data_IF_477978794531
#
_entry.id   IF_477978794531
#
_cell.length_a   1.000
_cell.length_b   1.000
_cell.length_c   1.000
_cell.angle_alpha   90.00
_cell.angle_beta   90.00
_cell.angle_gamma   90.00
#
_symmetry.space_group_name_H-M   'P 1'
#
loop_
_entity.id
_entity.type
_entity.pdbx_description
1 polymer ?
#
# COMPACT_ATOMS: atom_id res chain seq x y z
N UNK A 1 24.95 35.02 58.76
CA UNK A 1 24.23 35.26 56.80
C UNK A 1 23.31 36.18 56.53
N UNK A 2 23.36 37.32 55.61
CA UNK A 2 22.88 38.52 55.32
C UNK A 2 21.23 37.67 55.28
N UNK A 3 20.36 38.45 55.01
CA UNK A 3 18.87 38.25 54.98
C UNK A 3 18.37 38.50 53.17
N UNK A 4 18.94 39.04 53.00
CA UNK A 4 19.55 38.78 51.50
C UNK A 4 19.90 37.63 50.59
N UNK A 5 20.81 37.00 51.15
CA UNK A 5 21.12 35.59 51.35
C UNK A 5 20.28 34.01 51.15
N UNK A 6 19.57 34.62 52.52
CA UNK A 6 18.05 33.85 52.82
C UNK A 6 17.05 33.78 51.62
N UNK A 7 16.84 35.36 51.34
CA UNK A 7 16.14 35.61 50.44
C UNK A 7 16.52 35.01 48.68
N UNK A 8 17.46 35.37 48.80
CA UNK A 8 17.92 34.67 46.73
C UNK A 8 17.91 32.79 47.21
N UNK A 9 18.34 32.41 48.06
CA UNK A 9 18.00 30.92 48.25
C UNK A 9 16.69 30.45 48.53
N UNK A 10 15.61 31.20 48.68
CA UNK A 10 14.40 30.75 48.91
C UNK A 10 13.53 30.81 47.63
N UNK A 11 13.93 32.28 47.04
CA UNK A 11 13.75 32.39 45.56
C UNK A 11 14.54 32.00 44.55
N UNK A 12 15.55 31.10 44.40
CA UNK A 12 15.75 29.39 43.66
C UNK A 12 14.89 28.26 43.88
N UNK A 13 14.92 28.43 45.32
CA UNK A 13 14.25 26.87 45.79
C UNK A 13 12.56 26.94 44.92
N UNK A 14 11.71 28.32 45.49
CA UNK A 14 10.41 28.08 44.47
C UNK A 14 11.16 28.36 43.27
N UNK A 15 11.61 28.70 42.39
CA UNK A 15 11.60 28.69 41.15
C UNK A 15 11.88 27.29 40.75
N UNK A 16 12.83 26.36 40.88
CA UNK A 16 13.15 25.06 41.22
C UNK A 16 11.77 24.03 41.28
N UNK A 17 11.30 24.50 42.23
CA UNK A 17 9.45 24.03 41.80
C UNK A 17 8.49 24.19 41.44
N UNK A 18 8.28 24.92 40.56
CA UNK A 18 7.85 25.92 39.48
C UNK A 18 8.10 25.06 38.16
N UNK A 19 8.78 24.19 38.20
CA UNK A 19 9.16 23.17 36.64
C UNK A 19 8.76 21.83 37.35
N UNK A 20 8.38 21.52 38.25
CA UNK A 20 7.45 20.34 38.58
C UNK A 20 5.90 20.34 37.81
N UNK A 21 6.04 20.37 36.97
CA UNK A 21 4.78 19.79 36.16
C UNK A 21 4.31 19.18 36.99
N UNK A 22 2.59 19.41 36.64
CA UNK A 22 1.50 18.90 36.92
C UNK A 22 1.89 17.47 36.65
N UNK A 23 1.62 15.99 37.39
CA UNK A 23 1.36 15.08 36.63
C UNK A 23 -0.18 15.34 35.26
N UNK A 24 -0.06 15.52 34.57
CA UNK A 24 -0.95 15.87 33.38
C UNK A 24 -1.76 14.42 33.33
N UNK A 25 -2.98 14.39 34.13
CA UNK A 25 -3.50 13.00 34.39
C UNK A 25 -4.15 12.98 32.92
N UNK A 26 -3.56 12.06 31.81
CA UNK A 26 -4.08 11.68 30.47
C UNK A 26 -5.80 11.51 31.13
N UNK A 27 -6.81 12.19 30.36
CA UNK A 27 -8.24 11.67 30.54
C UNK A 27 -7.84 10.12 30.16
N UNK A 28 -8.83 9.55 31.40
CA UNK A 28 -8.97 8.19 31.39
C UNK A 28 -10.26 7.88 30.50
N UNK A 29 -9.71 8.16 29.79
CA UNK A 29 -10.55 7.40 28.03
C UNK A 29 -10.29 6.20 27.59
N UNK A 30 -10.99 5.18 26.75
CA UNK A 30 -10.70 4.36 26.12
C UNK A 30 -9.66 4.77 24.86
N UNK A 31 -8.58 3.64 24.37
CA UNK A 31 -7.66 3.74 23.46
C UNK A 31 -8.62 3.94 22.32
N UNK A 32 -8.40 4.73 21.53
CA UNK A 32 -8.81 4.97 19.83
C UNK A 32 -7.98 3.76 19.25
N UNK A 33 -9.23 2.92 18.49
CA UNK A 33 -8.60 1.55 17.81
C UNK A 33 -9.04 2.07 16.29
N UNK A 34 -9.98 2.88 16.04
CA UNK A 34 -9.94 3.63 14.51
C UNK A 34 -9.76 5.03 14.65
N UNK A 35 -8.67 5.06 13.55
CA UNK A 35 -8.57 6.47 12.65
C UNK A 35 -10.05 6.86 12.25
N UNK A 36 -10.42 8.40 12.53
CA UNK A 36 -11.88 8.90 11.58
C UNK A 36 -11.08 9.47 10.28
N UNK A 37 -10.46 9.26 9.42
CA UNK A 37 -9.95 9.13 8.22
C UNK A 37 -10.74 9.21 7.14
N UNK A 38 -11.91 9.13 7.46
CA UNK A 38 -13.17 8.89 6.57
C UNK A 38 -14.31 10.15 6.59
N UNK A 39 -14.08 10.98 6.34
CA UNK A 39 -14.45 12.06 6.84
C UNK A 39 -14.97 12.48 5.45
N UNK A 40 -16.23 12.92 5.20
CA UNK A 40 -16.85 13.46 4.02
C UNK A 40 -16.16 14.96 3.86
N UNK A 41 -15.46 15.10 2.85
CA UNK A 41 -15.47 16.75 2.19
C UNK A 41 -15.36 16.95 0.90
N UNK A 42 -15.31 18.01 0.34
CA UNK A 42 -16.21 18.55 -1.23
C UNK A 42 -15.38 18.15 -2.58
N UNK A 43 -13.97 17.85 -2.42
CA UNK A 43 -13.38 17.79 -3.38
C UNK A 43 -12.58 16.77 -3.32
N UNK A 44 -12.93 15.19 -4.26
CA UNK A 44 -11.95 14.35 -4.26
C UNK A 44 -10.55 14.67 -4.39
N UNK A 45 -9.33 13.92 -3.69
CA UNK A 45 -8.68 14.18 -4.09
C UNK A 45 -7.51 13.97 -5.38
N UNK A 46 -6.83 14.85 -6.06
CA UNK A 46 -5.72 14.44 -7.53
C UNK A 46 -5.64 12.93 -7.49
N UNK A 47 -5.26 12.52 -8.68
CA UNK A 47 -4.73 11.50 -8.66
C UNK A 47 -2.94 11.47 -8.68
N UNK A 48 -2.11 10.59 -7.55
CA UNK A 48 -1.08 11.09 -7.72
C UNK A 48 0.10 9.86 -8.33
N UNK A 49 0.20 10.11 -9.26
CA UNK A 49 1.36 9.20 -10.12
C UNK A 49 2.77 9.43 -9.67
N UNK A 50 3.42 8.68 -9.38
CA UNK A 50 5.06 8.55 -9.15
C UNK A 50 5.82 8.25 -10.02
N UNK A 51 6.36 8.88 -11.09
CA UNK A 51 7.20 8.61 -12.43
C UNK A 51 8.20 8.01 -11.92
N UNK A 52 8.67 6.86 -12.65
CA UNK A 52 9.70 6.09 -12.05
C UNK A 52 11.25 6.69 -12.51
N UNK A 53 11.36 7.33 -13.32
CA UNK A 53 12.28 8.47 -13.39
C UNK A 53 12.54 9.39 -12.57
N UNK A 54 11.64 9.94 -11.45
CA UNK A 54 11.45 10.49 -11.10
C UNK A 54 11.95 10.18 -9.50
N UNK A 55 11.18 8.55 -9.16
CA UNK A 55 11.79 8.02 -8.02
C UNK A 55 12.93 7.89 -8.00
N UNK A 56 13.49 7.17 -9.26
CA UNK A 56 14.75 6.85 -9.05
C UNK A 56 15.82 8.05 -8.93
N UNK A 57 15.57 9.24 -9.52
CA UNK A 57 16.69 10.45 -9.30
C UNK A 57 16.37 10.83 -7.92
N UNK A 58 15.05 10.83 -7.24
CA UNK A 58 15.01 11.07 -5.84
C UNK A 58 15.50 10.55 -4.85
N UNK A 59 15.44 8.90 -4.60
CA UNK A 59 16.14 7.76 -3.77
C UNK A 59 17.60 7.72 -4.41
N UNK A 60 17.99 7.84 -5.37
CA UNK A 60 19.29 7.79 -5.57
C UNK A 60 20.22 9.00 -5.02
N UNK A 61 19.43 10.39 -5.08
CA UNK A 61 20.13 11.64 -5.93
C UNK A 61 20.11 12.59 -4.28
N UNK A 62 18.44 12.56 -4.45
CA UNK A 62 17.96 13.79 -3.85
C UNK A 62 17.95 13.38 -1.97
N UNK A 63 17.28 12.29 -2.17
CA UNK A 63 17.15 11.70 -0.55
C UNK A 63 18.17 11.54 0.45
N UNK A 64 19.39 10.48 0.06
CA UNK A 64 20.15 10.99 0.06
C UNK A 64 20.87 12.07 0.71
N UNK A 65 21.00 13.12 -0.25
CA UNK A 65 21.63 14.25 -0.03
C UNK A 65 20.79 14.65 1.20
N UNK A 66 19.29 15.06 1.10
CA UNK A 66 18.18 15.36 2.03
C UNK A 66 19.08 15.07 3.64
N UNK A 67 18.50 13.43 3.31
CA UNK A 67 19.10 13.10 4.52
C UNK A 67 20.58 13.17 5.70
N UNK A 68 21.59 13.13 4.61
CA UNK A 68 22.63 13.57 4.95
C UNK A 68 22.72 15.06 5.65
N UNK A 69 22.05 15.59 5.30
CA UNK A 69 21.92 17.35 5.73
C UNK A 69 20.63 17.39 6.79
N UNK A 70 20.11 16.38 6.61
CA UNK A 70 18.45 16.40 7.99
C UNK A 70 19.14 16.37 9.33
N UNK A 71 18.67 17.24 9.90
CA UNK A 71 18.84 16.93 11.92
C UNK A 71 17.10 16.16 12.09
N UNK A 72 17.64 15.13 11.74
CA UNK A 72 15.95 14.04 11.98
C UNK A 72 16.54 13.96 13.77
N UNK A 73 15.45 14.79 14.73
CA UNK A 73 14.93 14.52 15.52
C UNK A 73 14.76 12.70 15.94
N UNK A 74 15.44 11.88 16.40
CA UNK A 74 15.01 10.84 16.82
C UNK A 74 13.43 10.78 17.71
N UNK A 75 12.90 10.48 16.84
CA UNK A 75 11.25 10.32 17.50
C UNK A 75 10.30 9.33 17.38
N UNK A 76 9.05 9.20 18.24
CA UNK A 76 8.16 8.37 18.21
C UNK A 76 7.33 8.18 17.12
N UNK A 77 6.73 7.35 16.93
CA UNK A 77 5.43 7.51 15.88
C UNK A 77 4.63 8.25 15.96
N UNK A 78 3.82 9.00 15.72
CA UNK A 78 2.85 9.75 16.27
C UNK A 78 1.19 9.14 15.77
N UNK A 79 1.10 8.25 15.22
CA UNK A 79 -0.22 7.73 14.93
C UNK A 79 -0.13 6.76 15.79
N UNK A 80 0.13 6.22 17.03
CA UNK A 80 -0.16 5.52 17.72
C UNK A 80 -1.34 5.73 18.95
N UNK A 81 -2.13 4.96 19.44
CA UNK A 81 -3.29 5.42 20.68
C UNK A 81 -2.80 4.86 21.79
N UNK A 82 -2.88 5.05 22.93
CA UNK A 82 -2.58 5.39 24.08
C UNK A 82 -1.73 4.22 24.84
N UNK A 83 -2.12 2.92 24.18
CA UNK A 83 -1.55 1.48 24.38
C UNK A 83 -0.37 1.37 23.27
N UNK A 84 0.14 2.25 22.35
CA UNK A 84 0.85 2.11 21.32
C UNK A 84 1.48 1.43 20.32
N UNK A 85 -0.16 1.27 19.95
CA UNK A 85 -0.89 0.26 18.79
C UNK A 85 -0.88 1.06 17.80
N UNK A 86 -1.20 0.82 16.50
CA UNK A 86 -1.81 1.26 15.40
C UNK A 86 -3.50 1.05 15.67
N UNK A 87 -3.97 2.18 15.29
CA UNK A 87 -5.37 2.21 14.66
C UNK A 87 -6.00 1.71 13.47
N UNK A 88 -7.01 1.51 13.49
CA UNK A 88 -7.60 0.73 12.07
C UNK A 88 -7.75 2.60 11.29
N UNK A 89 -7.53 2.44 9.66
CA UNK A 89 -7.90 3.59 8.74
C UNK A 89 -8.47 2.94 7.79
N UNK A 90 -8.47 3.48 6.52
CA UNK A 90 -8.77 3.71 4.84
C UNK A 90 -8.23 2.44 4.77
N UNK A 91 -7.01 2.29 4.93
CA UNK A 91 -5.34 1.83 4.14
C UNK A 91 -5.53 0.44 5.07
N UNK A 92 -5.03 0.74 6.35
CA UNK A 92 -4.43 -0.17 7.19
C UNK A 92 -5.87 -0.77 8.36
N UNK A 93 -5.41 -1.69 8.76
CA UNK A 93 -6.19 -2.59 9.46
C UNK A 93 -5.38 -3.23 10.89
N UNK A 94 -5.68 -2.94 11.55
CA UNK A 94 -4.84 -3.86 12.50
C UNK A 94 -4.34 -5.39 12.44
N UNK A 95 -4.55 -6.24 12.35
CA UNK A 95 -5.14 -7.85 11.89
C UNK A 95 -4.95 -8.74 13.15
N UNK A 96 -3.38 -8.35 13.40
CA UNK A 96 -2.09 -8.72 14.36
C UNK A 96 -2.32 -8.60 15.52
N UNK A 97 -1.89 -7.25 15.58
CA UNK A 97 -1.64 -6.86 16.71
C UNK A 97 -2.91 -6.43 18.24
N UNK A 98 -3.90 -5.83 17.24
CA UNK A 98 -4.96 -5.97 17.93
C UNK A 98 -5.38 -6.86 18.52
N UNK A 99 -5.77 -8.43 18.01
CA UNK A 99 -6.46 -9.33 18.30
C UNK A 99 -5.58 -9.52 19.25
N UNK A 100 -4.51 -9.79 19.41
CA UNK A 100 -3.51 -10.03 20.38
C UNK A 100 -3.17 -8.78 21.82
N UNK A 101 -3.42 -8.12 21.68
CA UNK A 101 -3.37 -6.95 22.44
C UNK A 101 -4.85 -7.19 23.14
N UNK A 102 -6.03 -7.66 22.45
CA UNK A 102 -6.94 -8.15 23.19
C UNK A 102 -7.57 -9.53 24.02
N UNK A 103 -6.40 -9.91 23.80
CA UNK A 103 -6.32 -11.74 23.97
C UNK A 103 -7.23 -12.16 23.23
N UNK A 104 -7.56 -11.70 22.27
CA UNK A 104 -8.24 -12.47 21.25
C UNK A 104 -7.53 -13.66 20.64
N UNK A 105 -8.06 -15.01 19.44
CA UNK A 105 -6.88 -15.62 19.19
C UNK A 105 -6.03 -15.46 17.89
N UNK A 106 -5.21 -15.74 18.10
CA UNK A 106 -4.29 -16.06 16.42
C UNK A 106 -4.89 -15.37 15.35
N UNK A 107 -4.49 -15.27 14.18
CA UNK A 107 -5.14 -15.12 12.56
C UNK A 107 -4.75 -16.48 12.49
N UNK A 108 -6.31 -17.28 11.81
CA UNK A 108 -6.55 -18.22 11.41
C UNK A 108 -5.49 -18.23 10.18
N UNK A 109 -4.55 -19.96 10.57
CA UNK A 109 -3.84 -20.39 9.66
C UNK A 109 -4.43 -20.09 7.37
N UNK A 110 -5.75 -20.36 7.70
CA UNK A 110 -6.42 -19.80 6.09
C UNK A 110 -6.68 -18.50 6.09
N UNK A 111 -6.97 -17.68 6.86
CA UNK A 111 -6.89 -16.27 6.55
C UNK A 111 -5.30 -15.88 6.47
N UNK A 112 -4.46 -16.17 6.95
CA UNK A 112 -3.10 -16.33 6.15
C UNK A 112 -2.61 -16.50 5.33
N UNK A 113 -3.18 -17.69 5.05
CA UNK A 113 -2.59 -17.99 3.20
C UNK A 113 -3.13 -17.81 2.19
N UNK A 114 -4.76 -17.33 2.06
CA UNK A 114 -5.44 -16.69 1.39
C UNK A 114 -5.28 -14.97 1.18
N UNK A 115 -5.27 -14.60 2.39
CA UNK A 115 -4.90 -13.11 2.19
C UNK A 115 -6.10 -12.27 2.07
N UNK A 116 -6.48 -11.72 1.28
CA UNK A 116 -7.30 -10.83 0.56
C UNK A 116 -8.51 -11.26 -0.44
N UNK A 117 -7.86 -13.15 -0.40
CA UNK A 117 -8.53 -14.16 -1.14
C UNK A 117 -9.75 -15.11 -0.75
N UNK A 118 -11.03 -14.10 -0.69
CA UNK A 118 -12.12 -14.24 -0.24
C UNK A 118 -13.26 -14.85 -1.01
N UNK A 119 -12.92 -14.20 -2.46
CA UNK A 119 -13.77 -15.26 -3.66
C UNK A 119 -13.41 -16.06 -3.72
N UNK A 120 -14.47 -16.76 -4.79
CA UNK A 120 -13.61 -18.15 -5.77
C UNK A 120 -12.41 -17.51 -6.73
N UNK A 121 -11.73 -18.82 -6.97
CA UNK A 121 -10.51 -18.39 -8.05
C UNK A 121 -11.23 -18.29 -9.44
N UNK A 122 -10.37 -17.39 -10.51
CA UNK A 122 -10.24 -17.39 -11.35
C UNK A 122 -10.37 -18.35 -12.43
N UNK A 123 -11.70 -19.03 -13.16
CA UNK A 123 -11.68 -19.76 -14.10
C UNK A 123 -10.57 -20.28 -14.94
N UNK A 124 -9.79 -20.80 -14.98
CA UNK A 124 -8.94 -21.06 -15.93
C UNK A 124 -9.28 -21.24 -17.43
N UNK A 125 -10.33 -21.82 -17.45
CA UNK A 125 -11.02 -22.32 -18.79
C UNK A 125 -11.64 -20.79 -19.17
N UNK A 126 -11.63 -20.09 -18.94
CA UNK A 126 -12.28 -18.73 -19.74
C UNK A 126 -13.79 -18.81 -19.47
N UNK A 127 -14.45 -18.39 -20.89
CA UNK A 127 -13.72 -16.97 -21.32
C UNK A 127 -13.19 -15.67 -20.52
N UNK A 128 -12.37 -14.99 -20.89
CA UNK A 128 -12.01 -13.86 -20.75
C UNK A 128 -11.84 -12.69 -21.68
N UNK A 129 -12.41 -12.01 -21.58
CA UNK A 129 -12.49 -10.75 -21.91
C UNK A 129 -11.71 -9.48 -21.77
N UNK A 130 -10.75 -9.32 -22.64
CA UNK A 130 -9.49 -8.04 -22.42
C UNK A 130 -10.46 -6.82 -22.87
N UNK A 131 -10.58 -5.82 -21.84
CA UNK A 131 -11.07 -4.73 -21.90
C UNK A 131 -9.84 -3.46 -21.62
N UNK A 132 -8.87 -3.63 -21.52
CA UNK A 132 -7.53 -2.72 -21.83
C UNK A 132 -6.56 -3.02 -21.54
N UNK A 133 -5.30 -2.42 -21.95
CA UNK A 133 -4.06 -2.64 -21.77
C UNK A 133 -3.98 -2.27 -20.31
N UNK A 134 -3.09 -2.95 -19.43
CA UNK A 134 -2.51 -3.01 -18.60
C UNK A 134 -1.70 -1.31 -18.42
N UNK A 135 -2.35 -0.54 -17.62
CA UNK A 135 -1.53 0.72 -17.37
C UNK A 135 -0.16 0.95 -16.53
N UNK A 136 0.95 1.38 -17.31
CA UNK A 136 1.94 1.79 -16.52
C UNK A 136 2.71 0.32 -15.65
N UNK A 137 3.83 0.45 -16.09
CA UNK A 137 5.02 -0.51 -15.18
C UNK A 137 5.57 -1.87 -15.87
N UNK A 138 7.07 -2.36 -15.19
CA UNK A 138 7.63 -2.74 -16.30
C UNK A 138 7.11 -4.49 -16.51
N UNK A 139 5.89 -5.15 -16.05
CA UNK A 139 5.33 -6.39 -16.79
C UNK A 139 4.43 -6.01 -17.31
N UNK A 140 4.82 -6.92 -18.35
CA UNK A 140 3.61 -6.97 -19.97
C UNK A 140 2.32 -7.99 -18.76
N UNK A 141 1.15 -7.03 -19.80
CA UNK A 141 -0.51 -7.62 -18.44
C UNK A 141 -1.24 -6.55 -19.58
N UNK A 142 -2.67 -6.83 -19.00
CA UNK A 142 -4.16 -6.81 -19.63
C UNK A 142 -4.83 -6.56 -18.59
N UNK A 143 -6.20 -5.90 -18.72
CA UNK A 143 -7.00 -5.75 -18.06
C UNK A 143 -7.90 -6.58 -18.31
N UNK A 144 -8.30 -7.78 -17.79
CA UNK A 144 -9.35 -8.68 -18.45
C UNK A 144 -11.21 -8.53 -17.23
N UNK A 145 -12.00 -8.57 -17.80
CA UNK A 145 -13.16 -9.37 -17.36
C UNK A 145 -13.55 -10.94 -17.56
N UNK A 146 -13.55 -11.34 -16.34
CA UNK A 146 -14.22 -12.75 -16.41
C UNK A 146 -15.51 -13.24 -16.78
N UNK A 147 -16.11 -14.03 -17.14
CA UNK A 147 -17.49 -14.61 -16.68
C UNK A 147 -18.40 -14.13 -15.56
N UNK A 148 -17.47 -14.34 -14.04
CA UNK A 148 -18.33 -13.99 -13.08
C UNK A 148 -18.48 -12.47 -13.21
N UNK A 149 -18.11 -11.76 -14.02
CA UNK A 149 -18.35 -10.33 -13.77
C UNK A 149 -17.29 -9.09 -13.13
N UNK A 150 -16.50 -10.30 -12.60
CA UNK A 150 -15.39 -9.21 -11.98
C UNK A 150 -14.12 -9.04 -12.94
N UNK A 151 -13.27 -7.42 -12.56
CA UNK A 151 -12.47 -7.34 -13.51
C UNK A 151 -10.82 -7.92 -13.02
N UNK A 152 -10.24 -7.71 -13.50
CA UNK A 152 -8.33 -8.71 -12.90
C UNK A 152 -7.98 -7.45 -13.59
N UNK A 153 -6.54 -7.06 -13.08
CA UNK A 153 -5.41 -7.21 -13.52
C UNK A 153 -4.47 -8.17 -14.00
N UNK A 154 -4.16 -8.50 -15.42
CA UNK A 154 -3.60 -10.00 -15.12
C UNK A 154 -2.12 -9.96 -15.76
N UNK A 155 -0.92 -9.93 -15.00
CA UNK A 155 0.18 -9.64 -15.34
C UNK A 155 0.97 -10.99 -15.65
N UNK A 156 1.90 -10.60 -16.33
CA UNK A 156 2.98 -12.16 -16.70
C UNK A 156 4.21 -12.14 -16.03
N UNK A 157 4.69 -13.31 -16.04
CA UNK A 157 6.55 -13.11 -15.70
C UNK A 157 7.10 -12.75 -17.16
N UNK A 158 7.95 -11.92 -17.28
CA UNK A 158 9.22 -12.11 -18.20
C UNK A 158 9.36 -13.56 -18.76
N UNK A 159 10.42 -12.98 -19.66
CA UNK A 159 11.50 -14.52 -20.32
C UNK A 159 12.42 -14.61 -19.29
N UNK A 160 12.70 -13.44 -18.80
CA UNK A 160 14.17 -13.70 -17.97
C UNK A 160 13.43 -13.82 -16.14
N UNK A 161 14.02 -14.63 -15.23
CA UNK A 161 13.72 -15.30 -14.65
C UNK A 161 12.10 -15.36 -14.36
N UNK A 162 11.55 -16.72 -15.22
CA UNK A 162 10.51 -17.08 -15.03
C UNK A 162 9.86 -17.37 -13.63
N UNK A 163 8.82 -17.31 -13.36
CA UNK A 163 8.32 -17.37 -11.85
C UNK A 163 8.56 -16.19 -10.75
N UNK A 164 9.40 -15.65 -11.11
CA UNK A 164 10.09 -15.21 -9.42
C UNK A 164 9.20 -13.51 -9.69
N UNK A 165 8.65 -12.90 -10.67
CA UNK A 165 7.76 -11.88 -10.76
C UNK A 165 6.12 -11.73 -9.71
N UNK A 166 5.67 -13.17 -10.85
CA UNK A 166 4.10 -12.99 -10.39
C UNK A 166 3.97 -13.63 -8.62
N UNK A 167 4.94 -14.98 -8.64
CA UNK A 167 5.34 -15.64 -6.94
C UNK A 167 5.31 -14.35 -6.16
N UNK A 168 6.13 -13.35 -6.56
CA UNK A 168 6.24 -12.31 -5.54
C UNK A 168 5.12 -11.25 -5.78
N UNK A 169 4.65 -10.87 -6.70
CA UNK A 169 3.21 -10.38 -6.32
C UNK A 169 2.28 -11.01 -5.65
N UNK A 170 1.64 -12.49 -5.57
CA UNK A 170 0.96 -13.16 -4.77
C UNK A 170 1.30 -13.58 -3.49
N UNK A 171 3.03 -13.69 -3.20
CA UNK A 171 3.64 -13.72 -1.59
C UNK A 171 3.19 -12.31 -0.95
N UNK A 172 3.90 -11.55 -1.85
CA UNK A 172 3.94 -9.98 -1.26
C UNK A 172 2.28 -9.22 -0.44
N UNK A 173 0.98 -9.75 -1.96
CA UNK A 173 0.18 -9.47 -1.66
C UNK A 173 -0.24 -10.08 0.03
N UNK A 174 0.02 -11.25 0.19
CA UNK A 174 -0.42 -12.18 1.57
C UNK A 174 0.38 -11.25 2.51
N UNK A 175 1.76 -11.57 2.42
CA UNK A 175 2.16 -10.80 3.64
C UNK A 175 1.87 -9.47 3.90
N UNK A 176 1.69 -8.47 3.18
CA UNK A 176 1.23 -7.32 3.40
C UNK A 176 -0.21 -7.18 4.11
N UNK A 177 -1.20 -8.01 3.22
CA UNK A 177 -2.30 -8.06 3.99
C UNK A 177 -2.45 -8.54 5.32
N UNK A 178 -1.58 -9.97 5.98
CA UNK A 178 -1.42 -10.27 7.14
C UNK A 178 -1.28 -9.31 8.07
N UNK A 179 0.30 -8.31 7.85
CA UNK A 179 0.88 -6.85 8.20
C UNK A 179 -0.16 -5.83 8.41
N UNK A 180 -1.30 -5.94 8.20
CA UNK A 180 -2.39 -5.35 7.93
C UNK A 180 -2.85 -4.16 6.92
N UNK A 181 -2.61 -4.17 6.14
CA UNK A 181 -2.59 -3.43 4.86
C UNK A 181 -3.74 -3.86 4.33
N UNK A 182 -4.78 -3.15 3.42
CA UNK A 182 -5.34 -3.59 2.34
C UNK A 182 -4.80 -3.65 0.96
N UNK A 183 -4.94 -5.02 0.31
CA UNK A 183 -4.46 -5.39 -0.95
C UNK A 183 -5.51 -6.55 -1.35
N UNK A 184 -5.09 -5.98 -3.20
CA UNK A 184 -5.69 -6.66 -4.04
C UNK A 184 -5.96 -8.30 -3.55
N UNK A 185 -6.62 -9.13 -3.94
CA UNK A 185 -6.71 -10.55 -4.10
C UNK A 185 -6.09 -11.11 -5.26
N UNK A 186 -4.43 -11.59 -5.57
CA UNK A 186 -3.59 -12.08 -6.23
C UNK A 186 -3.31 -12.97 -5.79
N UNK A 187 -3.76 -14.18 -7.43
CA UNK A 187 -3.44 -15.31 -7.50
C UNK A 187 -2.69 -15.73 -8.57
N UNK A 188 -1.93 -16.76 -8.55
CA UNK A 188 -1.03 -17.28 -9.72
C UNK A 188 -2.01 -18.19 -10.68
N UNK A 189 -2.73 -17.94 -11.62
CA UNK A 189 -3.36 -18.47 -13.26
C UNK A 189 -2.61 -19.48 -14.01
N UNK A 190 -3.22 -20.13 -14.60
CA UNK A 190 -2.18 -20.81 -16.02
C UNK A 190 -3.39 -21.16 -16.67
N UNK A 191 -3.13 -20.79 -17.71
CA UNK A 191 -4.31 -20.95 -18.64
C UNK A 191 -3.50 -20.63 -20.25
N UNK A 192 -4.57 -21.04 -21.35
CA UNK A 192 -4.45 -21.42 -22.44
C UNK A 192 -4.82 -20.02 -23.65
N UNK A 193 -3.88 -19.14 -23.95
CA UNK A 193 -4.05 -18.22 -24.52
C UNK A 193 -5.40 -17.81 -25.90
N UNK A 194 -6.12 -19.02 -25.96
CA UNK A 194 -7.01 -19.09 -26.82
C UNK A 194 -8.44 -18.71 -25.99
N UNK A 195 -8.24 -18.31 -24.81
CA UNK A 195 -9.23 -18.45 -24.11
C UNK A 195 -9.88 -17.03 -24.07
N UNK A 196 -8.76 -15.96 -24.63
CA UNK A 196 -8.89 -14.62 -24.44
C UNK A 196 -9.53 -14.33 -25.26
N UNK A 197 -10.29 -13.54 -25.33
CA UNK A 197 -11.35 -12.42 -26.48
C UNK A 197 -11.30 -10.83 -25.65
N UNK A 198 -10.75 -10.54 -27.33
CA UNK A 198 -10.52 -8.91 -27.35
C UNK A 198 -11.93 -7.71 -27.07
N UNK A 199 -12.12 -7.07 -26.32
CA UNK A 199 -13.46 -6.41 -26.37
C UNK A 199 -13.61 -5.39 -27.42
N UNK A 200 -14.37 -5.13 -28.37
CA UNK A 200 -14.24 -4.50 -29.65
C UNK A 200 -14.33 -2.76 -29.30
N UNK A 201 -14.31 -2.58 -28.51
CA UNK A 201 -14.36 -1.06 -27.61
C UNK A 201 -13.16 -1.27 -26.44
N UNK A 202 -12.46 -2.05 -26.72
CA UNK A 202 -10.96 -1.80 -25.89
C UNK A 202 -9.90 -1.23 -26.51
N UNK A 203 -9.13 -0.55 -25.32
CA UNK A 203 -8.12 0.54 -25.48
C UNK A 203 -7.28 0.26 -25.62
N UNK A 204 -5.87 0.49 -25.55
CA UNK A 204 -4.64 0.69 -25.32
C UNK A 204 -4.12 1.90 -25.77
N UNK A 205 -3.23 2.26 -24.69
CA UNK A 205 -1.82 2.96 -24.93
C UNK A 205 -1.09 2.70 -25.71
N UNK A 206 -0.39 3.78 -26.69
CA UNK A 206 0.71 3.69 -27.43
C UNK A 206 2.04 4.36 -26.62
N UNK A 207 3.07 3.99 -27.69
CA UNK A 207 4.50 4.44 -27.01
C UNK A 207 4.63 6.29 -26.62
N UNK A 208 3.82 6.68 -27.47
CA UNK A 208 3.42 7.92 -27.39
C UNK A 208 2.33 8.87 -26.86
N UNK A 209 1.36 7.99 -25.48
CA UNK A 209 0.90 8.16 -24.92
C UNK A 209 -0.96 8.25 -25.48
N UNK A 210 -1.07 8.10 -26.81
CA UNK A 210 -2.64 8.05 -27.34
C UNK A 210 -2.73 6.79 -27.46
N UNK A 211 -4.01 6.63 -27.02
CA UNK A 211 -5.36 5.94 -26.87
C UNK A 211 -5.74 5.13 -28.31
N UNK A 212 -5.39 4.26 -28.43
CA UNK A 212 -5.61 3.25 -29.80
C UNK A 212 -7.29 2.11 -29.21
N UNK A 213 -7.21 1.53 -30.38
CA UNK A 213 -8.27 0.40 -30.33
C UNK A 213 -7.29 -0.55 -30.19
N UNK A 214 -7.40 -1.65 -28.93
CA UNK A 214 -6.71 -2.84 -28.54
C UNK A 214 -6.59 -3.95 -29.98
N UNK A 215 -5.74 -4.07 -30.58
CA UNK A 215 -5.98 -5.50 -31.32
C UNK A 215 -4.85 -6.64 -30.75
N UNK A 216 -5.01 -7.85 -31.90
CA UNK A 216 -4.64 -8.52 -32.07
C UNK A 216 -3.05 -8.45 -31.69
N UNK A 217 -2.19 -7.68 -32.28
CA UNK A 217 -1.25 -7.42 -32.22
C UNK A 217 -0.63 -7.29 -31.40
N UNK A 218 -1.45 -6.23 -30.25
CA UNK A 218 -1.38 -5.48 -29.14
C UNK A 218 -0.81 -7.25 -28.05
N UNK A 219 -1.99 -7.76 -28.19
CA UNK A 219 -1.57 -9.32 -27.25
C UNK A 219 -0.85 -10.25 -27.78
N UNK A 220 -0.03 -10.59 -28.91
CA UNK A 220 1.00 -10.97 -29.45
C UNK A 220 2.04 -10.42 -29.25
N UNK A 221 2.16 -8.97 -28.86
CA UNK A 221 3.40 -8.05 -28.50
C UNK A 221 3.63 -8.24 -26.94
N UNK A 222 2.53 -8.34 -26.09
CA UNK A 222 2.77 -8.90 -24.71
C UNK A 222 3.21 -10.43 -24.60
N UNK A 223 2.52 -11.00 -25.14
CA UNK A 223 2.68 -12.36 -25.31
C UNK A 223 4.33 -12.85 -25.83
N UNK A 224 4.65 -12.26 -26.46
CA UNK A 224 6.45 -12.74 -26.82
C UNK A 224 6.98 -12.27 -25.89
N UNK A 225 7.24 -11.40 -24.76
CA UNK A 225 7.25 -11.27 -24.23
C UNK A 225 7.22 -11.84 -22.32
N UNK A 226 6.04 -12.68 -22.36
CA UNK A 226 5.91 -13.85 -21.58
C UNK A 226 6.50 -15.11 -21.30
N UNK A 227 6.78 -15.55 -20.26
CA UNK A 227 7.01 -17.05 -20.60
C UNK A 227 5.48 -17.69 -20.88
N UNK A 228 6.30 -18.57 -21.72
CA UNK A 228 5.32 -19.83 -21.86
C UNK A 228 6.09 -21.01 -20.96
N UNK A 229 5.48 -21.71 -20.62
CA UNK A 229 5.55 -23.08 -20.21
C UNK A 229 5.79 -25.08 -21.11
N UNK A 230 6.44 -25.65 -20.51
CA UNK A 230 6.42 -26.77 -21.41
C UNK A 230 5.35 -27.33 -21.93
N UNK A 231 3.76 -27.17 -21.25
CA UNK A 231 2.88 -27.80 -22.07
C UNK A 231 2.54 -26.79 -22.79
N UNK A 232 2.44 -25.38 -23.19
CA UNK A 232 2.28 -24.36 -24.02
C UNK A 232 1.17 -23.55 -23.35
N UNK A 233 1.53 -23.22 -22.05
CA UNK A 233 0.13 -22.63 -20.97
C UNK A 233 1.02 -21.41 -20.80
N UNK A 234 0.10 -20.34 -20.60
CA UNK A 234 0.78 -19.55 -20.04
C UNK A 234 0.84 -19.39 -18.10
N UNK A 235 1.98 -18.94 -17.62
CA UNK A 235 1.53 -18.55 -15.83
C UNK A 235 1.20 -16.93 -16.10
N UNK A 236 0.50 -16.69 -14.83
CA UNK A 236 0.56 -15.43 -14.93
C UNK A 236 0.25 -15.04 -13.49
N UNK A 237 0.01 -13.64 -12.58
CA UNK A 237 -0.74 -13.27 -11.15
C UNK A 237 -1.80 -12.76 -12.00
N UNK A 238 -2.93 -12.76 -11.18
CA UNK A 238 -4.25 -12.25 -11.73
C UNK A 238 -4.26 -11.09 -10.42
N UNK A 239 -4.68 -9.93 -10.50
CA UNK A 239 -4.87 -9.01 -9.26
C UNK A 239 -6.31 -9.00 -9.55
N UNK A 240 -7.22 -8.61 -8.85
CA UNK A 240 -8.90 -8.47 -8.42
C UNK A 240 -9.00 -6.70 -8.11
N UNK A 241 -9.16 -6.79 -8.94
CA UNK A 241 -10.23 -5.27 -8.75
C UNK A 241 -10.82 -4.35 -7.64
N UNK A 242 -9.69 -3.98 -6.64
CA UNK A 242 -10.77 -3.39 -5.80
C UNK A 242 -12.23 -2.19 -5.78
N UNK A 243 -12.99 -2.69 -5.32
CA UNK A 243 -14.37 -1.27 -5.92
C UNK A 243 -13.89 -0.03 -5.54
N UNK A 244 -13.89 1.36 -6.25
CA UNK A 244 -13.64 2.31 -6.25
C UNK A 244 -12.60 2.56 -7.41
N UNK A 245 -12.18 3.81 -7.11
CA UNK A 245 -11.08 4.71 -8.17
C UNK A 245 -9.85 4.82 -7.26
N UNK A 246 -8.92 4.06 -7.32
CA UNK A 246 -7.60 4.60 -7.06
C UNK A 246 -7.01 5.79 -7.70
N UNK A 247 -6.77 6.74 -6.11
CA UNK A 247 -6.20 7.62 -6.05
C UNK A 247 -4.51 7.60 -6.13
N UNK A 248 -3.53 6.45 -6.58
CA UNK A 248 -2.10 6.50 -6.47
C UNK A 248 -1.62 6.17 -5.50
N UNK A 249 -0.14 5.62 -5.16
CA UNK A 249 0.09 5.41 -3.64
C UNK A 249 -0.10 6.20 -3.17
N UNK A 250 0.21 6.06 -1.87
CA UNK A 250 0.76 6.72 -0.43
C UNK A 250 2.06 7.38 -0.63
N UNK A 251 2.48 8.60 -0.18
CA UNK A 251 3.79 9.02 -0.25
C UNK A 251 4.34 8.95 1.01
N UNK A 252 5.38 9.00 1.59
CA UNK A 252 6.36 8.16 2.46
C UNK A 252 6.68 9.76 3.35
N UNK A 253 6.32 10.85 3.03
CA UNK A 253 6.99 12.01 3.33
C UNK A 253 5.49 13.04 2.93
N UNK A 254 5.33 14.43 4.32
CA UNK A 254 4.47 14.95 4.28
C UNK A 254 2.96 14.02 4.54
N UNK A 255 2.33 15.17 4.28
CA UNK A 255 0.54 15.21 3.94
C UNK A 255 0.63 15.42 2.81
N UNK A 256 -0.85 15.28 2.29
CA UNK A 256 -1.46 15.25 1.37
C UNK A 256 -2.47 16.98 1.21
N UNK A 257 -1.47 17.92 0.61
CA UNK A 257 -2.54 18.66 0.88
C UNK A 257 -3.89 18.91 0.53
N UNK A 258 -3.99 17.74 -0.58
CA UNK A 258 -5.68 17.81 -1.24
C UNK A 258 -6.74 17.30 -0.08
N UNK A 259 -5.83 16.45 0.65
CA UNK A 259 -6.89 15.11 1.68
C UNK A 259 -6.85 15.81 3.07
N UNK A 260 -7.74 16.86 3.88
CA UNK A 260 -8.11 17.14 4.99
C UNK A 260 -8.24 16.16 5.84
N UNK A 261 -8.46 14.67 5.63
CA UNK A 261 -8.35 13.39 6.49
C UNK A 261 -6.94 13.42 6.73
N UNK A 262 -5.99 13.92 5.66
CA UNK A 262 -4.41 13.29 6.39
C UNK A 262 -3.54 14.18 7.25
N UNK A 263 -3.86 14.27 7.78
CA UNK A 263 -4.04 14.90 9.38
C UNK A 263 -2.62 14.81 10.17
N UNK A 264 -1.66 13.63 9.65
CA UNK A 264 -0.42 12.65 10.22
C UNK A 264 1.02 12.67 9.43
N UNK A 265 1.59 13.06 9.34
CA UNK A 265 2.98 13.00 8.45
C UNK A 265 3.23 11.64 8.19
N UNK A 266 3.23 11.06 6.85
CA UNK A 266 3.54 9.79 6.77
C UNK A 266 4.62 9.46 6.55
N UNK A 267 6.26 10.11 7.00
CA UNK A 267 7.08 9.56 7.87
C UNK A 267 6.91 9.59 9.39
N UNK A 268 5.98 9.70 9.85
CA UNK A 268 5.28 10.16 11.20
C UNK A 268 4.78 8.70 11.50
N UNK A 269 4.21 7.71 10.63
CA UNK A 269 3.04 6.72 10.60
C UNK A 269 3.71 5.17 10.86
N UNK A 270 3.78 4.40 11.98
CA UNK A 270 4.38 3.73 12.51
C UNK A 270 4.21 2.41 11.58
N UNK A 271 2.59 2.38 10.92
CA UNK A 271 2.92 1.33 10.20
C UNK A 271 3.06 1.41 8.30
N UNK A 272 3.67 2.70 8.12
CA UNK A 272 4.17 3.25 7.09
C UNK A 272 6.16 3.37 7.14
N UNK A 273 6.04 3.08 8.82
CA UNK A 273 7.75 2.97 9.10
C UNK A 273 7.86 1.28 9.31
N UNK A 274 7.24 0.62 9.40
CA UNK A 274 7.04 -0.64 9.57
C UNK A 274 6.81 -1.48 8.07
N UNK A 275 6.29 -1.07 7.15
CA UNK A 275 6.39 -1.41 5.94
C UNK A 275 7.69 -1.46 5.06
N UNK A 276 8.57 -0.40 5.73
CA UNK A 276 10.23 -0.55 5.02
C UNK A 276 10.65 -1.75 5.59
N UNK A 277 10.40 -2.53 6.70
CA UNK A 277 10.99 -3.62 7.03
C UNK A 277 10.15 -5.19 5.88
N UNK A 278 9.31 -4.66 5.37
CA UNK A 278 8.22 -5.97 4.58
C UNK A 278 9.28 -5.22 3.15
N UNK A 279 9.00 -4.19 2.50
CA UNK A 279 9.75 -3.80 1.01
C UNK A 279 11.04 -4.36 0.99
N UNK A 280 12.23 -4.54 2.32
CA UNK A 280 13.88 -4.48 2.39
C UNK A 280 13.94 -5.57 1.69
#
# INVERSE_FOLDING_TARGET
MSSALQGAVLALALASTACAGSIEKFPLKEPVWRDSDRHAFAKEPEEYFSPFAWDGANQLVFRPVSRFLAVDPLGEATNVNSVDEVPDSSWFRNRIGLPFAKGGPEMPLDEFENGACVTEPLDPAGPWTVTGAKPNGFNPGFIIKAANGFRYLIKFDGTTQGVRPTAADVIGSRIYHAAGFYTPCNRVVYFDRGILQIDPEAKGENADGDEEPLTQRHLDTVFSKAQVLPDGRYRAATSLFIDGKPLGPWTYEGKRSDDPNDVIDHEMRRELRGAYVLAA
#
